data_IF_216711064101
#
_entry.id   IF_216711064101
#
_cell.length_a   1.000
_cell.length_b   1.000
_cell.length_c   1.000
_cell.angle_alpha   90.00
_cell.angle_beta   90.00
_cell.angle_gamma   90.00
#
_symmetry.space_group_name_H-M   'P 1'
#
loop_
_entity.id
_entity.type
_entity.pdbx_description
1 polymer ?
#
# COMPACT_ATOMS: atom_id res chain seq x y z
N UNK A 1 13.56 -19.33 -45.50
CA UNK A 1 13.16 -18.41 -44.85
C UNK A 1 11.55 -19.02 -43.58
N UNK A 2 12.14 -19.67 -42.56
CA UNK A 2 11.21 -19.82 -41.70
C UNK A 2 9.86 -19.14 -41.52
N UNK A 3 8.77 -19.40 -42.03
CA UNK A 3 7.65 -17.92 -41.44
C UNK A 3 7.24 -18.16 -40.09
N UNK A 4 7.57 -17.43 -39.39
CA UNK A 4 7.08 -16.97 -38.09
C UNK A 4 5.28 -17.14 -38.58
N UNK A 5 4.23 -18.75 -38.04
CA UNK A 5 3.14 -18.72 -38.13
C UNK A 5 2.94 -17.65 -36.94
N UNK A 6 2.12 -16.70 -37.21
CA UNK A 6 1.51 -15.32 -36.69
C UNK A 6 0.84 -16.24 -35.10
N UNK A 7 1.35 -16.21 -33.87
CA UNK A 7 0.28 -17.24 -33.23
C UNK A 7 -1.21 -16.85 -33.19
N UNK A 8 -1.75 -17.33 -32.70
CA UNK A 8 -3.34 -16.75 -32.75
C UNK A 8 -3.61 -15.49 -31.83
N UNK A 9 -4.32 -14.47 -31.80
CA UNK A 9 -4.19 -13.46 -31.13
C UNK A 9 -4.49 -13.41 -29.92
N UNK A 10 -5.30 -14.36 -29.60
CA UNK A 10 -5.47 -14.74 -28.02
C UNK A 10 -4.30 -15.29 -27.56
N UNK A 11 -3.54 -16.16 -28.20
CA UNK A 11 -2.46 -16.58 -27.34
C UNK A 11 -1.90 -15.25 -27.19
N UNK A 12 -1.14 -14.90 -28.13
CA UNK A 12 -0.60 -13.59 -28.11
C UNK A 12 -0.71 -12.55 -27.15
N UNK A 13 -2.16 -12.21 -26.63
CA UNK A 13 -2.71 -11.55 -25.79
C UNK A 13 -2.71 -12.15 -24.40
N UNK A 14 -2.93 -13.61 -23.87
CA UNK A 14 -2.27 -14.48 -22.75
C UNK A 14 -0.94 -14.00 -22.30
N UNK A 15 0.37 -14.13 -23.30
CA UNK A 15 1.24 -13.97 -23.36
C UNK A 15 1.65 -12.80 -22.77
N UNK A 16 1.25 -12.04 -23.32
CA UNK A 16 1.55 -10.47 -22.96
C UNK A 16 0.73 -10.06 -21.86
N UNK A 17 -0.67 -10.74 -21.45
CA UNK A 17 -1.29 -10.55 -19.78
C UNK A 17 -0.37 -10.79 -18.88
N UNK A 18 0.26 -12.18 -18.98
CA UNK A 18 1.27 -12.45 -18.20
C UNK A 18 2.28 -12.25 -17.99
N UNK A 19 2.87 -11.79 -19.05
CA UNK A 19 4.40 -10.89 -18.99
C UNK A 19 3.87 -9.80 -18.07
N UNK A 20 2.96 -8.74 -18.12
CA UNK A 20 2.48 -7.79 -17.71
C UNK A 20 2.31 -8.13 -16.18
N UNK A 21 1.73 -8.94 -15.71
CA UNK A 21 1.84 -9.55 -14.52
C UNK A 21 3.22 -9.42 -13.96
N UNK A 22 3.96 -10.42 -14.27
CA UNK A 22 5.60 -10.74 -14.10
C UNK A 22 6.41 -9.21 -13.80
N UNK A 23 6.21 -8.39 -14.92
CA UNK A 23 6.61 -6.74 -14.67
C UNK A 23 6.09 -5.88 -13.48
N UNK A 24 4.93 -6.66 -13.19
CA UNK A 24 4.33 -5.81 -12.24
C UNK A 24 4.61 -6.32 -10.74
N UNK A 25 4.99 -7.85 -10.62
CA UNK A 25 5.86 -8.30 -9.70
C UNK A 25 7.24 -7.78 -9.21
N UNK A 26 7.72 -7.62 -10.38
CA UNK A 26 9.32 -7.09 -10.24
C UNK A 26 8.98 -5.59 -10.29
N UNK A 27 8.05 -4.82 -9.91
CA UNK A 27 8.09 -3.10 -9.84
C UNK A 27 8.15 -2.51 -10.96
N UNK A 28 8.90 -3.42 -12.35
CA UNK A 28 8.82 -2.95 -13.78
C UNK A 28 7.02 -2.41 -14.17
N UNK A 29 6.50 -0.85 -13.43
CA UNK A 29 5.49 -0.18 -14.18
C UNK A 29 5.30 0.42 -15.42
N UNK A 30 6.62 0.54 -16.11
CA UNK A 30 6.47 1.29 -17.59
C UNK A 30 6.66 0.16 -18.16
N UNK A 31 6.86 -1.11 -18.48
CA UNK A 31 6.85 -2.43 -19.41
C UNK A 31 5.36 -2.49 -18.90
N UNK A 32 5.05 -2.96 -17.81
CA UNK A 32 3.90 -3.49 -17.92
C UNK A 32 2.67 -3.13 -18.33
N UNK A 33 2.83 -1.34 -17.83
CA UNK A 33 1.77 -0.22 -18.63
C UNK A 33 1.95 -0.84 -19.84
N UNK A 34 2.96 -0.37 -20.62
CA UNK A 34 2.99 -0.75 -21.97
C UNK A 34 2.68 -2.05 -22.88
N UNK A 35 2.85 -3.29 -22.01
CA UNK A 35 1.84 -4.32 -22.85
C UNK A 35 0.48 -4.63 -22.32
N UNK A 36 0.21 -4.03 -20.99
CA UNK A 36 -1.56 -3.91 -20.46
C UNK A 36 -2.28 -2.91 -21.95
N UNK A 37 -1.68 -1.75 -22.10
CA UNK A 37 -2.18 -0.99 -23.23
C UNK A 37 -2.34 -1.42 -24.21
N UNK A 38 -1.34 -1.82 -24.91
CA UNK A 38 -1.51 -2.93 -26.24
C UNK A 38 -2.64 -4.12 -26.26
N UNK A 39 -2.67 -4.88 -24.93
CA UNK A 39 -3.94 -5.35 -24.76
C UNK A 39 -5.37 -4.47 -24.91
N UNK A 40 -5.40 -3.85 -24.07
CA UNK A 40 -6.31 -2.61 -24.40
C UNK A 40 -6.71 -2.16 -25.77
N UNK A 41 -5.87 -2.13 -26.35
CA UNK A 41 -5.98 -1.76 -27.65
C UNK A 41 -6.32 -2.57 -29.02
N UNK A 42 -5.44 -3.89 -29.00
CA UNK A 42 -5.93 -5.30 -29.38
C UNK A 42 -7.39 -6.14 -29.37
N UNK A 43 -7.88 -5.99 -28.06
CA UNK A 43 -8.42 -6.66 -27.31
C UNK A 43 -9.38 -6.40 -26.09
N UNK A 44 -9.91 -5.47 -26.34
CA UNK A 44 -10.36 -3.95 -25.28
C UNK A 44 -12.17 -5.16 -24.25
N UNK A 45 -11.60 -4.76 -23.46
CA UNK A 45 -12.53 -5.46 -22.30
C UNK A 45 -11.64 -6.61 -21.43
N UNK A 46 -10.20 -7.58 -22.42
CA UNK A 46 -9.39 -8.66 -21.53
C UNK A 46 -9.74 -8.47 -20.40
N UNK A 47 -10.23 -9.73 -19.56
CA UNK A 47 -9.66 -9.94 -18.04
C UNK A 47 -10.44 -8.50 -17.38
N UNK A 48 -9.38 -8.07 -16.44
CA UNK A 48 -9.11 -6.70 -15.80
C UNK A 48 -8.14 -5.60 -16.06
N UNK A 49 -7.43 -6.12 -17.50
CA UNK A 49 -6.39 -5.10 -17.98
C UNK A 49 -6.90 -3.53 -17.74
N UNK A 50 -8.59 -3.14 -18.29
CA UNK A 50 -8.80 -1.89 -17.75
C UNK A 50 -8.59 -1.30 -16.62
N UNK A 51 -8.69 -2.31 -15.75
CA UNK A 51 -8.66 -1.74 -13.77
C UNK A 51 -7.02 -1.79 -13.92
N UNK A 52 -6.12 -2.52 -14.14
CA UNK A 52 -5.52 -2.78 -14.18
C UNK A 52 -4.37 -1.16 -14.55
N UNK A 53 -4.85 -0.66 -16.14
CA UNK A 53 -4.03 0.40 -16.13
C UNK A 53 -4.55 1.94 -15.58
N UNK A 54 -5.79 1.99 -15.11
CA UNK A 54 -6.10 3.02 -14.24
C UNK A 54 -5.38 3.00 -12.90
N UNK A 55 -5.31 1.38 -12.20
CA UNK A 55 -4.50 1.69 -11.17
C UNK A 55 -3.14 2.06 -11.00
N UNK A 56 -2.47 1.48 -12.07
CA UNK A 56 -1.05 1.63 -12.24
C UNK A 56 -0.71 3.17 -12.74
N UNK A 57 -1.71 3.62 -13.83
CA UNK A 57 -1.27 5.42 -13.90
C UNK A 57 -1.14 5.97 -13.18
N UNK A 58 -2.46 5.68 -11.99
CA UNK A 58 -2.43 6.42 -10.95
C UNK A 58 -1.30 6.95 -10.13
N UNK A 59 -0.65 5.60 -9.79
CA UNK A 59 0.62 4.93 -9.10
C UNK A 59 1.56 6.02 -9.14
N UNK A 60 2.11 5.61 -10.99
CA UNK A 60 3.24 6.24 -11.18
C UNK A 60 2.84 7.80 -11.45
N UNK A 61 1.82 8.42 -11.57
CA UNK A 61 1.97 9.84 -11.43
C UNK A 61 2.01 10.15 -9.71
N UNK A 62 1.69 9.29 -8.62
CA UNK A 62 1.78 9.78 -7.32
C UNK A 62 3.29 9.15 -6.75
N UNK A 63 4.12 9.93 -7.11
CA UNK A 63 5.34 9.57 -5.86
C UNK A 63 5.41 9.21 -5.04
N UNK A 64 4.67 9.72 -3.74
CA UNK A 64 4.81 9.10 -2.70
C UNK A 64 3.98 7.84 -2.62
N UNK A 65 2.67 7.90 -3.45
CA UNK A 65 2.13 6.59 -3.40
C UNK A 65 2.76 5.39 -3.85
N UNK A 66 3.51 5.68 -4.78
CA UNK A 66 4.85 4.74 -5.47
C UNK A 66 5.52 3.89 -4.64
N UNK A 67 6.08 5.37 -3.94
CA UNK A 67 6.94 4.69 -2.61
C UNK A 67 6.70 4.07 -1.37
N UNK A 68 5.23 4.43 -1.02
CA UNK A 68 4.63 3.75 -0.05
C UNK A 68 4.87 2.23 -0.16
N UNK A 69 4.23 1.79 -1.86
CA UNK A 69 3.54 0.76 -2.65
C UNK A 69 4.80 -0.33 -2.81
N UNK A 70 5.80 0.42 -3.55
CA UNK A 70 7.10 -0.27 -4.39
C UNK A 70 8.21 -0.11 -3.59
N UNK A 71 8.60 0.92 -3.12
CA UNK A 71 10.14 1.20 -2.71
C UNK A 71 10.49 -0.08 -2.19
N UNK A 72 12.04 0.29 -1.52
CA UNK A 72 12.82 -1.01 -0.85
C UNK A 72 12.31 -0.91 0.62
N UNK A 73 12.49 -1.85 1.47
CA UNK A 73 11.70 -1.49 2.93
C UNK A 73 12.46 -0.21 3.83
N UNK A 74 13.52 -0.23 3.68
CA UNK A 74 14.22 1.07 4.05
C UNK A 74 13.44 2.62 3.47
N UNK A 75 13.65 2.39 2.25
CA UNK A 75 12.66 3.79 1.79
C UNK A 75 11.20 3.88 2.33
N UNK A 76 10.67 2.31 2.47
CA UNK A 76 9.32 2.55 3.01
C UNK A 76 9.28 3.00 4.32
N UNK A 77 10.39 2.42 5.36
CA UNK A 77 10.26 3.08 6.54
C UNK A 77 10.82 4.65 7.15
N UNK A 78 11.49 4.82 5.71
CA UNK A 78 11.47 6.27 5.73
C UNK A 78 10.47 7.35 5.61
N UNK A 79 9.62 6.93 4.42
CA UNK A 79 8.04 7.70 4.37
C UNK A 79 7.67 7.52 5.54
N UNK A 80 7.26 6.52 5.97
CA UNK A 80 6.14 6.16 7.06
C UNK A 80 6.89 7.46 8.33
N UNK A 81 8.15 7.24 8.82
CA UNK A 81 8.93 8.20 9.45
C UNK A 81 8.23 9.45 9.33
N UNK A 82 8.34 9.70 7.99
CA UNK A 82 8.33 11.20 7.45
C UNK A 82 6.63 11.60 7.54
N UNK A 83 5.99 10.85 7.61
CA UNK A 83 4.32 10.68 7.63
C UNK A 83 3.83 11.02 9.29
N UNK A 84 4.65 10.39 10.01
CA UNK A 84 4.67 10.14 11.41
C UNK A 84 4.34 11.88 11.52
N UNK A 85 6.08 12.25 11.59
CA UNK A 85 6.23 13.58 11.83
C UNK A 85 5.65 14.79 11.33
N UNK A 86 4.94 14.52 10.16
CA UNK A 86 4.00 15.46 9.51
C UNK A 86 2.51 15.39 10.36
N UNK A 87 2.18 13.98 10.66
CA UNK A 87 0.77 14.06 11.24
C UNK A 87 0.89 15.03 12.28
N UNK A 88 1.77 14.79 13.15
CA UNK A 88 2.12 15.93 14.61
C UNK A 88 2.76 17.05 13.95
N UNK A 89 2.74 17.83 13.40
CA UNK A 89 3.53 18.84 12.79
C UNK A 89 3.97 20.31 14.06
N UNK A 90 2.66 19.64 14.81
CA UNK A 90 2.66 21.06 16.40
C UNK A 90 3.15 20.26 17.28
N UNK A 91 3.43 18.78 17.33
CA UNK A 91 4.09 18.84 18.18
C UNK A 91 5.27 18.08 18.37
N UNK A 92 6.00 17.99 19.43
CA UNK A 92 7.62 17.16 20.04
C UNK A 92 7.03 15.70 19.38
N UNK A 93 7.83 15.33 18.55
CA UNK A 93 7.54 13.53 17.98
C UNK A 93 8.93 13.06 18.35
N UNK A 94 8.50 11.91 19.55
CA UNK A 94 9.88 11.03 19.66
C UNK A 94 9.51 9.48 19.23
N UNK A 95 10.40 9.04 18.43
CA UNK A 95 10.34 7.21 18.10
C UNK A 95 10.76 6.54 18.59
N UNK A 96 10.40 5.85 19.42
CA UNK A 96 10.37 4.64 20.16
C UNK A 96 10.94 3.34 19.53
N UNK A 97 10.17 2.89 18.76
CA UNK A 97 11.04 1.62 18.61
C UNK A 97 10.08 1.89 16.90
N UNK A 98 10.88 1.07 16.00
CA UNK A 98 10.16 0.82 14.39
C UNK A 98 10.32 -0.55 14.51
N UNK A 99 9.36 -1.32 13.82
CA UNK A 99 9.50 -2.75 13.27
C UNK A 99 8.95 -2.84 12.06
N UNK A 100 9.61 -3.49 11.21
CA UNK A 100 9.18 -3.37 10.09
C UNK A 100 9.44 -4.42 9.23
N UNK A 101 8.43 -5.36 8.39
CA UNK A 101 8.00 -6.32 7.66
C UNK A 101 7.59 -6.12 6.24
N UNK A 102 7.83 -6.79 5.53
CA UNK A 102 7.60 -5.90 3.70
C UNK A 102 6.15 -5.67 3.37
N UNK A 103 5.29 -6.24 4.11
CA UNK A 103 3.90 -5.44 3.75
C UNK A 103 3.35 -4.36 5.17
N UNK A 104 3.74 -4.78 6.06
CA UNK A 104 3.53 -3.76 7.61
C UNK A 104 4.69 -3.46 8.28
N UNK A 105 4.25 -2.15 8.62
CA UNK A 105 5.36 -1.21 9.28
C UNK A 105 4.91 -0.83 10.78
N UNK A 106 5.25 -0.95 11.99
CA UNK A 106 4.86 -0.08 13.01
C UNK A 106 5.67 0.85 13.67
N UNK A 107 5.22 1.98 14.21
CA UNK A 107 6.09 2.55 14.29
C UNK A 107 5.75 3.06 15.93
N UNK A 108 6.45 2.79 17.19
CA UNK A 108 5.58 3.76 18.44
C UNK A 108 6.59 5.00 19.32
N UNK A 109 6.00 6.05 19.06
CA UNK A 109 5.85 7.33 19.17
C UNK A 109 5.39 7.65 20.91
N UNK A 110 6.15 8.99 21.28
CA UNK A 110 5.86 9.48 22.50
C UNK A 110 5.37 11.07 21.82
N UNK A 111 4.48 11.48 21.78
CA UNK A 111 4.04 12.97 21.39
C UNK A 111 3.31 14.02 22.00
N UNK A 112 4.13 15.06 22.23
CA UNK A 112 4.46 15.96 23.24
C UNK A 112 3.81 16.71 22.41
N UNK A 113 2.57 17.74 23.19
CA UNK A 113 1.84 18.55 22.70
C UNK A 113 2.07 20.11 23.79
N UNK A 114 1.34 20.80 23.63
CA UNK A 114 0.94 22.16 24.93
C UNK A 114 -0.09 21.67 25.28
N UNK A 115 -1.03 20.71 25.43
CA UNK A 115 -2.13 19.98 25.39
C UNK A 115 -2.28 18.82 26.28
N UNK A 116 -1.42 17.88 25.99
CA UNK A 116 -1.53 16.37 26.38
C UNK A 116 -0.50 16.14 25.82
N UNK A 117 0.26 14.77 26.86
CA UNK A 117 1.16 13.79 26.15
C UNK A 117 0.64 12.67 26.42
N UNK A 118 1.03 11.59 24.98
CA UNK A 118 0.95 10.56 24.78
C UNK A 118 1.60 9.62 24.01
N UNK A 119 0.96 8.01 24.38
CA UNK A 119 2.20 7.47 23.36
C UNK A 119 0.97 7.10 22.69
N UNK A 120 1.63 6.76 21.37
CA UNK A 120 0.94 6.81 20.25
C UNK A 120 1.29 5.72 18.99
N UNK A 121 0.72 4.84 19.44
CA UNK A 121 1.55 3.54 17.82
C UNK A 121 0.40 4.18 16.68
N UNK A 122 1.70 3.66 15.42
CA UNK A 122 1.13 4.13 14.11
C UNK A 122 1.47 2.38 13.37
N UNK A 123 0.88 2.03 12.64
CA UNK A 123 0.57 0.75 12.09
C UNK A 123 0.38 1.49 10.26
N UNK A 124 1.38 0.87 9.67
CA UNK A 124 1.49 0.83 8.27
C UNK A 124 1.23 -0.32 7.05
N UNK A 125 -0.24 -0.44 6.75
CA UNK A 125 -0.57 -2.05 6.07
C UNK A 125 0.00 -1.19 4.44
N UNK A 126 0.72 -2.04 3.69
CA UNK A 126 1.70 -1.76 2.72
C UNK A 126 0.41 -2.75 1.68
N UNK A 127 -0.70 -2.38 1.42
CA UNK A 127 -1.30 -3.11 0.19
C UNK A 127 -2.21 -1.69 -0.02
N UNK A 128 -3.13 -2.18 -1.55
CA UNK A 128 -3.97 -1.71 -1.98
C UNK A 128 -5.27 -2.27 -2.08
N UNK A 129 -5.50 -3.28 -1.34
CA UNK A 129 -6.71 -3.89 -1.06
C UNK A 129 -7.70 -3.55 -0.07
N UNK A 130 -8.66 -4.00 0.35
CA UNK A 130 -9.35 -3.46 1.67
C UNK A 130 -8.47 -4.48 2.89
N UNK A 131 -8.56 -3.45 3.63
CA UNK A 131 -7.77 -4.12 5.26
C UNK A 131 -9.18 -3.89 5.76
N UNK A 132 -9.09 -5.73 6.54
CA UNK A 132 -10.06 -5.93 7.23
C UNK A 132 -10.00 -6.23 8.55
N UNK A 133 -11.57 -5.81 9.53
CA UNK A 133 -11.09 -6.04 10.87
C UNK A 133 -10.65 -7.05 11.39
N UNK A 134 -10.34 -8.01 11.39
CA UNK A 134 -9.23 -8.73 12.00
C UNK A 134 -7.94 -8.09 11.74
N UNK A 135 -7.67 -7.29 10.74
CA UNK A 135 -6.29 -6.86 11.28
C UNK A 135 -6.58 -5.13 12.48
N UNK A 136 -7.08 -4.62 12.24
CA UNK A 136 -7.51 -4.17 13.62
C UNK A 136 -7.54 -4.28 14.44
N UNK A 137 -8.48 -5.46 14.84
CA UNK A 137 -8.52 -5.80 15.90
C UNK A 137 -6.90 -6.37 16.59
N UNK A 138 -6.10 -7.02 16.02
CA UNK A 138 -4.65 -7.65 16.48
C UNK A 138 -4.24 -6.07 16.38
N UNK A 139 -4.22 -4.94 16.07
CA UNK A 139 -3.54 -3.80 16.22
C UNK A 139 -4.08 -3.15 17.66
N UNK A 140 -5.37 -3.45 17.73
CA UNK A 140 -6.02 -2.86 19.39
C UNK A 140 -5.46 -4.26 20.09
N UNK A 141 -5.20 -5.12 19.75
CA UNK A 141 -4.65 -6.17 21.06
C UNK A 141 -3.35 -5.43 21.41
N UNK A 142 -2.50 -5.01 20.51
CA UNK A 142 -1.10 -4.88 20.05
C UNK A 142 -0.96 -3.06 21.12
N UNK A 143 -1.95 -2.32 20.69
CA UNK A 143 -1.68 -1.09 21.34
C UNK A 143 -2.29 -1.23 23.12
N UNK A 144 -3.02 -2.22 23.81
CA UNK A 144 -3.67 -2.31 24.72
C UNK A 144 -2.33 -3.28 25.63
N UNK A 145 -1.34 -3.99 25.29
CA UNK A 145 -0.26 -4.84 25.07
C UNK A 145 1.03 -3.46 25.61
N UNK A 146 1.12 -2.86 24.10
CA UNK A 146 1.88 -1.48 24.47
C UNK A 146 1.68 -0.36 25.45
N UNK A 147 0.32 -0.61 26.42
CA UNK A 147 -0.37 0.37 27.11
C UNK A 147 0.09 2.00 26.40
N UNK A 148 -0.60 1.65 25.21
CA UNK A 148 -0.81 3.20 24.40
C UNK A 148 -1.78 3.53 24.40
N UNK A 149 -1.94 4.89 24.45
CA UNK A 149 -3.11 5.44 24.55
C UNK A 149 -3.50 5.91 23.69
N UNK A 150 -2.77 5.56 22.18
CA UNK A 150 -3.81 5.79 21.06
C UNK A 150 -3.10 5.05 20.21
N UNK A 151 -3.83 4.54 18.90
CA UNK A 151 -3.55 3.37 17.24
C UNK A 151 -3.84 4.18 16.29
N UNK A 152 -2.89 4.97 15.64
CA UNK A 152 -3.02 5.14 14.35
C UNK A 152 -3.04 4.14 13.17
N UNK A 153 -3.66 3.55 12.33
CA UNK A 153 -3.91 2.88 10.83
C UNK A 153 -3.58 3.74 9.37
N UNK A 154 -2.72 3.23 8.85
CA UNK A 154 -2.61 4.02 7.74
C UNK A 154 -2.96 2.57 6.58
N UNK A 155 -3.33 2.91 5.66
CA UNK A 155 -3.41 2.20 4.00
C UNK A 155 -3.47 3.03 2.87
N UNK A 156 -2.79 2.33 1.94
CA UNK A 156 -3.15 3.00 0.35
C UNK A 156 -3.45 2.61 -0.13
N UNK A 157 -4.54 1.06 0.88
CA UNK A 157 -6.13 0.69 -0.31
C UNK A 157 -7.28 1.65 0.82
N UNK A 158 -8.41 0.77 1.34
CA UNK A 158 -9.56 1.20 1.85
C UNK A 158 -9.57 0.24 3.42
N UNK A 159 -10.29 0.33 3.85
CA UNK A 159 -11.07 -0.39 5.01
C UNK A 159 -12.39 -1.27 4.97
N UNK A 160 -12.43 -1.87 5.35
CA UNK A 160 -14.22 -2.91 5.16
C UNK A 160 -14.88 -1.94 5.97
N UNK A 161 -16.08 -1.79 5.78
CA UNK A 161 -16.79 -1.76 7.05
C UNK A 161 -17.16 -2.15 8.23
N UNK A 162 -16.65 -3.72 8.47
CA UNK A 162 -16.33 -4.06 9.77
C UNK A 162 -15.60 -3.34 10.45
N UNK A 163 -14.43 -3.23 9.32
CA UNK A 163 -13.22 -2.58 10.47
C UNK A 163 -13.57 -1.52 10.55
N UNK A 164 -14.06 -0.47 9.84
CA UNK A 164 -14.46 0.86 10.23
C UNK A 164 -15.46 1.38 11.21
N UNK A 165 -16.42 0.03 11.71
CA UNK A 165 -16.90 -0.38 12.48
C UNK A 165 -16.28 -0.59 14.01
N UNK A 166 -15.74 -1.44 13.40
CA UNK A 166 -14.90 -1.63 14.93
C UNK A 166 -14.74 -0.60 15.80
N UNK A 167 -13.54 0.32 15.22
CA UNK A 167 -12.55 1.72 15.44
C UNK A 167 -14.02 2.46 16.22
N UNK A 168 -14.92 2.68 16.55
CA UNK A 168 -16.00 3.45 16.93
C UNK A 168 -16.14 2.81 18.20
N UNK A 169 -15.44 4.36 18.91
CA UNK A 169 -15.40 4.12 20.40
C UNK A 169 -14.08 3.29 21.15
N UNK A 170 -13.48 3.36 20.18
CA UNK A 170 -11.70 2.53 20.74
C UNK A 170 -10.45 3.50 20.03
N UNK A 171 -9.95 3.63 20.86
CA UNK A 171 -8.51 4.67 20.86
C UNK A 171 -7.76 3.74 19.16
N UNK A 172 -8.44 3.90 18.57
CA UNK A 172 -7.79 3.63 17.10
C UNK A 172 -8.50 4.57 15.59
#
# INVERSE_FOLDING_TARGET
GLKHEDAPLDVLTQIRYNLAQIYLQENDMVKALALLQTIQMTVPGYKDVRVLITRYQELSQNNTLKTYLMATNSDFVALCRKIVSVFYSKATVRILAVDAKPDVAEIQTEIDTIKWEDSVVFRFYRNTGSTGELYIRDFHGRIRDLKAGRGICVTAGTYSEDAKKYVEGRPI
#
